data_IF_930772485588
#
_entry.id   IF_930772485588
#
_cell.length_a   1.000
_cell.length_b   1.000
_cell.length_c   1.000
_cell.angle_alpha   90.00
_cell.angle_beta   90.00
_cell.angle_gamma   90.00
#
_symmetry.space_group_name_H-M   'P 1'
#
loop_
_entity.id
_entity.type
_entity.pdbx_description
1 polymer ?
#
# COMPACT_ATOMS: atom_id res chain seq x y z
N UNK A 1 5.05 -16.23 3.58
CA UNK A 1 5.34 -15.39 2.41
C UNK A 1 5.54 -14.00 2.50
N UNK A 2 6.62 -13.79 2.09
CA UNK A 2 7.02 -11.95 2.27
C UNK A 2 6.77 -11.44 0.71
N UNK A 3 6.10 -10.58 0.84
CA UNK A 3 5.26 -9.63 -0.45
C UNK A 3 5.62 -8.48 -0.44
N UNK A 4 6.29 -7.49 -1.20
CA UNK A 4 6.36 -6.45 -1.27
C UNK A 4 5.98 -5.69 -2.73
N UNK A 5 5.01 -4.43 -2.54
CA UNK A 5 4.36 -3.67 -3.41
C UNK A 5 4.78 -1.77 -3.84
N UNK A 6 4.41 -1.12 -4.78
CA UNK A 6 4.40 -0.10 -4.84
C UNK A 6 2.63 0.36 -4.48
N UNK A 7 2.68 1.44 -3.63
CA UNK A 7 1.41 1.98 -3.34
C UNK A 7 1.40 3.56 -3.54
N UNK A 8 0.16 3.66 -3.56
CA UNK A 8 -0.16 5.09 -3.27
C UNK A 8 -0.56 5.76 -1.56
N UNK A 9 -0.32 6.29 -1.54
CA UNK A 9 -0.43 7.02 0.50
C UNK A 9 -1.71 8.04 0.29
N UNK A 10 -2.96 7.55 1.48
CA UNK A 10 -4.31 7.96 1.12
C UNK A 10 -3.61 8.58 2.45
N UNK A 11 -3.09 8.44 3.47
CA UNK A 11 -2.53 9.07 4.98
C UNK A 11 -1.77 10.19 4.74
N UNK A 12 -2.32 11.32 4.61
CA UNK A 12 -1.94 12.63 4.66
C UNK A 12 -0.45 12.89 5.36
N UNK A 13 -0.26 11.65 6.57
CA UNK A 13 0.99 12.18 6.96
C UNK A 13 2.12 11.18 6.82
N UNK A 14 1.63 10.75 5.59
CA UNK A 14 2.51 9.76 4.54
C UNK A 14 3.75 10.34 3.64
N UNK A 15 4.66 10.38 3.31
CA UNK A 15 5.78 10.53 2.44
C UNK A 15 5.80 9.91 1.29
N UNK A 16 6.42 10.46 -0.10
CA UNK A 16 7.28 9.53 -0.77
C UNK A 16 8.44 9.02 -0.14
N UNK A 17 8.51 7.54 -0.21
CA UNK A 17 9.86 7.10 -0.01
C UNK A 17 9.33 6.11 1.55
N UNK A 18 8.53 6.42 2.34
CA UNK A 18 8.03 6.11 3.26
C UNK A 18 7.54 4.27 3.26
N UNK A 19 8.04 3.42 3.98
CA UNK A 19 7.80 2.23 3.75
C UNK A 19 6.46 1.89 4.99
N UNK A 20 5.35 0.88 4.77
CA UNK A 20 4.28 0.74 5.26
C UNK A 20 4.53 -0.87 5.51
N UNK A 21 4.47 -1.32 7.10
CA UNK A 21 4.16 -2.30 7.02
C UNK A 21 2.78 -2.73 6.95
N UNK A 22 2.03 -3.41 6.51
CA UNK A 22 0.74 -4.18 6.17
C UNK A 22 0.04 -5.15 7.39
N UNK A 23 -1.01 -4.13 8.15
CA UNK A 23 -1.15 -5.15 8.92
C UNK A 23 -2.76 -5.53 8.70
N UNK A 24 -3.22 -4.71 7.69
CA UNK A 24 -4.63 -5.40 7.20
C UNK A 24 -4.69 -4.69 5.68
N UNK A 25 -6.06 -5.25 5.30
CA UNK A 25 -6.47 -4.90 4.01
C UNK A 25 -7.96 -4.83 4.03
N UNK A 26 -8.30 -3.76 2.88
CA UNK A 26 -9.46 -3.58 1.85
C UNK A 26 -9.71 -4.43 0.90
N UNK A 27 -9.99 -5.39 0.84
CA UNK A 27 -10.44 -5.84 -0.33
C UNK A 27 -11.67 -5.72 -1.42
N UNK A 28 -11.23 -4.83 -1.89
CA UNK A 28 -12.36 -3.96 -2.39
C UNK A 28 -12.88 -4.70 -3.62
N UNK A 29 -12.33 -5.21 -4.80
CA UNK A 29 -12.43 -6.09 -5.94
C UNK A 29 -12.83 -7.27 -4.91
N UNK A 30 -12.91 -8.06 -4.38
CA UNK A 30 -13.19 -9.42 -3.66
C UNK A 30 -14.52 -9.19 -2.70
N UNK A 31 -15.18 -8.05 -2.36
CA UNK A 31 -16.22 -7.94 -2.31
C UNK A 31 -17.82 -7.80 -2.73
N UNK A 32 -16.69 -7.72 -4.40
CA UNK A 32 -17.73 -7.65 -5.68
C UNK A 32 -17.55 -9.02 -6.60
N UNK A 33 -17.26 -9.47 -5.73
CA UNK A 33 -16.82 -10.93 -6.43
C UNK A 33 -15.60 -11.33 -6.95
N UNK A 34 -14.68 -10.42 -7.37
CA UNK A 34 -13.68 -10.40 -8.21
C UNK A 34 -12.01 -11.51 -6.47
N UNK A 35 -12.53 -12.64 -6.43
CA UNK A 35 -12.02 -13.32 -5.33
C UNK A 35 -11.14 -14.27 -5.72
N UNK A 36 -9.87 -14.69 -5.62
CA UNK A 36 -9.14 -15.91 -5.72
C UNK A 36 -9.62 -17.41 -5.56
N UNK A 37 -10.09 -17.36 -4.23
CA UNK A 37 -10.67 -18.25 -4.03
C UNK A 37 -12.21 -18.78 -4.43
N UNK A 38 -12.49 -17.87 -5.60
CA UNK A 38 -13.68 -18.27 -6.13
C UNK A 38 -13.60 -19.51 -7.02
N UNK A 39 -14.88 -20.32 -7.18
CA UNK A 39 -15.11 -21.93 -8.13
C UNK A 39 -14.81 -22.72 -6.61
N UNK A 40 -14.64 -23.95 -7.09
CA UNK A 40 -14.45 -24.99 -5.99
C UNK A 40 -13.09 -25.09 -5.24
N UNK A 41 -13.44 -25.38 -4.06
CA UNK A 41 -12.27 -25.44 -3.11
C UNK A 41 -11.09 -26.53 -3.15
N UNK A 42 -9.93 -26.22 -3.33
CA UNK A 42 -8.93 -27.18 -3.17
C UNK A 42 -8.76 -27.54 -2.23
N UNK A 43 -9.14 -28.55 -1.47
CA UNK A 43 -9.04 -29.28 -0.05
C UNK A 43 -7.56 -29.70 0.66
N UNK A 44 -7.07 -29.94 -0.45
CA UNK A 44 -5.73 -29.89 -0.43
C UNK A 44 -4.33 -28.73 0.22
N UNK A 45 -4.83 -27.69 0.07
CA UNK A 45 -4.38 -25.92 0.19
C UNK A 45 -5.08 -26.05 1.83
N UNK A 46 -6.13 -26.22 1.31
CA UNK A 46 -6.67 -25.22 2.88
C UNK A 46 -8.60 -25.28 2.60
N UNK A 47 -9.27 -24.72 3.73
CA UNK A 47 -10.69 -24.57 4.16
C UNK A 47 -11.54 -23.77 3.29
N UNK A 48 -12.46 -24.07 3.03
CA UNK A 48 -13.48 -23.44 2.23
C UNK A 48 -13.67 -22.29 1.97
N UNK A 49 -13.70 -21.69 3.97
CA UNK A 49 -13.68 -20.34 4.10
C UNK A 49 -12.86 -19.89 5.22
N UNK A 50 -11.30 -20.05 4.45
CA UNK A 50 -10.14 -19.59 5.52
C UNK A 50 -10.49 -17.93 6.67
N UNK A 51 -10.28 -18.14 7.43
CA UNK A 51 -10.34 -16.36 8.41
C UNK A 51 -9.27 -15.82 7.68
N UNK A 52 -9.65 -14.01 7.71
CA UNK A 52 -8.15 -13.43 7.59
C UNK A 52 -8.26 -12.52 8.24
N UNK A 53 -8.99 -12.49 9.18
CA UNK A 53 -8.56 -11.73 11.02
C UNK A 53 -7.26 -11.49 11.21
N UNK A 54 -6.65 -12.09 11.05
CA UNK A 54 -4.87 -12.91 11.14
C UNK A 54 -3.84 -13.03 10.23
N UNK A 55 -4.33 -12.52 9.25
CA UNK A 55 -3.19 -12.76 7.87
C UNK A 55 -2.43 -11.89 7.82
N UNK A 56 -1.69 -11.08 8.67
CA UNK A 56 -0.64 -10.40 8.70
C UNK A 56 -0.26 -11.09 10.13
N UNK A 57 0.89 -11.56 10.32
CA UNK A 57 1.39 -12.41 10.93
C UNK A 57 2.52 -11.28 12.32
N UNK A 58 1.35 -11.04 13.49
CA UNK A 58 2.14 -10.21 14.30
C UNK A 58 3.40 -10.39 14.75
N UNK A 59 4.27 -11.65 14.79
CA UNK A 59 5.46 -11.54 15.50
C UNK A 59 6.06 -11.37 14.19
N UNK A 60 5.87 -11.46 12.80
CA UNK A 60 6.75 -11.15 11.67
C UNK A 60 6.47 -9.62 11.97
N UNK A 61 5.87 -8.90 11.91
CA UNK A 61 5.45 -7.56 11.87
C UNK A 61 6.70 -6.50 13.31
N UNK A 62 6.42 -7.45 14.51
CA UNK A 62 7.00 -7.20 15.37
C UNK A 62 8.51 -7.28 15.16
N UNK A 63 9.13 -8.40 14.72
CA UNK A 63 10.33 -8.66 13.85
C UNK A 63 10.90 -7.05 13.28
N UNK A 64 9.78 -6.74 12.06
CA UNK A 64 10.19 -5.71 11.67
C UNK A 64 10.42 -4.15 12.37
N UNK A 65 9.88 -4.35 13.25
CA UNK A 65 10.30 -2.97 13.42
C UNK A 65 11.50 -2.80 15.16
N UNK A 66 12.27 -4.13 14.94
CA UNK A 66 13.28 -4.28 16.08
C UNK A 66 14.26 -4.48 14.68
N UNK A 67 14.10 -5.09 13.48
CA UNK A 67 15.27 -4.73 12.72
C UNK A 67 14.96 -3.74 11.89
N UNK A 68 14.45 -2.92 12.03
CA UNK A 68 13.97 -1.73 11.58
C UNK A 68 15.29 -0.54 12.46
N UNK A 69 14.90 -0.82 14.03
CA UNK A 69 15.74 0.08 14.64
C UNK A 69 17.21 -0.18 14.99
N UNK A 70 17.22 -1.61 14.59
CA UNK A 70 18.95 -2.80 14.11
C UNK A 70 19.45 -1.93 13.48
N UNK A 71 19.17 -1.93 12.43
CA UNK A 71 19.59 -0.95 10.91
C UNK A 71 19.68 0.52 11.10
N UNK A 72 19.07 0.92 12.45
CA UNK A 72 19.20 2.43 12.77
C UNK A 72 18.30 3.22 11.25
N UNK A 73 17.44 2.27 10.84
CA UNK A 73 16.73 3.11 9.88
C UNK A 73 15.68 4.44 10.24
N UNK A 74 15.19 4.17 11.73
CA UNK A 74 14.95 4.94 12.53
C UNK A 74 15.16 6.14 12.46
N UNK A 75 16.75 6.75 12.32
CA UNK A 75 17.26 7.38 12.19
C UNK A 75 17.53 8.20 11.09
N UNK A 76 16.95 7.54 9.81
CA UNK A 76 17.21 8.39 8.75
C UNK A 76 16.08 9.18 8.24
N UNK A 77 15.70 9.57 7.44
CA UNK A 77 14.45 10.14 6.63
C UNK A 77 13.42 9.82 6.36
N UNK A 78 13.67 8.57 6.10
CA UNK A 78 12.25 7.76 5.78
C UNK A 78 11.71 6.94 6.90
N UNK A 79 10.38 6.61 7.17
CA UNK A 79 9.74 6.17 8.06
C UNK A 79 8.87 5.16 7.76
N UNK A 80 8.89 4.52 9.07
CA UNK A 80 8.26 2.76 8.88
C UNK A 80 6.80 3.14 9.77
N UNK A 81 5.88 2.90 9.09
CA UNK A 81 4.70 3.00 9.31
C UNK A 81 4.26 1.62 9.50
N UNK A 82 2.46 1.72 10.42
CA UNK A 82 1.75 0.48 9.64
C UNK A 82 0.59 1.10 10.00
N UNK A 83 -0.11 0.02 8.54
CA UNK A 83 -1.27 0.86 8.26
C UNK A 83 -2.18 -0.57 7.13
N UNK A 84 -3.24 0.20 6.89
CA UNK A 84 -4.30 -0.67 6.05
C UNK A 84 -4.29 -0.66 4.52
N UNK A 85 -3.64 -1.60 3.84
CA UNK A 85 -4.08 -1.76 2.37
C UNK A 85 -5.51 -1.18 1.39
N UNK A 86 -5.63 -1.06 1.08
CA UNK A 86 -6.77 -0.62 -0.17
C UNK A 86 -6.80 -1.72 -1.49
N UNK A 87 -7.12 -2.93 -1.50
CA UNK A 87 -6.65 -3.53 -3.05
C UNK A 87 -7.66 -3.07 -3.51
N UNK A 88 -7.53 -2.29 -5.43
CA UNK A 88 -8.51 -1.75 -6.53
C UNK A 88 -8.12 -2.34 -7.60
N UNK A 89 -8.86 -2.51 -8.13
CA UNK A 89 -8.91 -3.12 -9.87
C UNK A 89 -7.84 -2.81 -10.91
N UNK A 90 -7.49 -1.05 -10.82
CA UNK A 90 -6.63 -0.45 -11.40
C UNK A 90 -7.19 -0.92 -13.31
N UNK A 91 -6.83 -0.69 -14.23
CA UNK A 91 -5.10 -0.06 -14.15
C UNK A 91 -5.28 1.58 -14.29
N UNK A 92 -6.12 2.16 -13.98
CA UNK A 92 -6.04 3.87 -13.38
C UNK A 92 -5.94 4.54 -12.29
N UNK A 93 -5.37 4.91 -12.14
CA UNK A 93 -5.07 5.89 -10.75
C UNK A 93 -6.02 6.29 -10.24
N UNK A 94 -6.57 6.67 -9.02
CA UNK A 94 -7.69 6.54 -7.91
C UNK A 94 -7.50 8.21 -8.46
N UNK A 95 -9.39 8.19 -8.45
CA UNK A 95 -10.07 10.27 -8.86
C UNK A 95 -9.95 10.13 -7.39
N UNK A 96 -9.69 11.73 -6.92
CA UNK A 96 -10.13 12.90 -5.70
C UNK A 96 -11.14 11.85 -4.88
N UNK A 97 -11.92 11.55 -5.37
CA UNK A 97 -13.08 11.19 -4.41
C UNK A 97 -13.21 9.53 -4.03
N UNK A 98 -12.67 8.74 -5.13
CA UNK A 98 -12.35 7.43 -4.66
C UNK A 98 -11.12 7.36 -3.16
N UNK A 99 -10.23 8.03 -3.70
CA UNK A 99 -9.03 8.20 -2.51
C UNK A 99 -9.53 8.87 -1.61
N UNK A 100 -10.33 10.10 -1.43
CA UNK A 100 -11.15 10.26 -0.01
C UNK A 100 -12.17 9.01 0.48
N UNK A 101 -12.79 8.55 -0.52
CA UNK A 101 -13.62 7.31 0.23
C UNK A 101 -12.67 6.46 0.73
N UNK A 102 -11.46 6.01 0.32
CA UNK A 102 -10.85 4.91 0.56
C UNK A 102 -10.15 5.10 1.82
N UNK A 103 -9.53 6.61 2.23
CA UNK A 103 -9.37 6.94 3.13
C UNK A 103 -10.65 7.11 4.06
N UNK A 104 -11.26 7.16 4.29
CA UNK A 104 -12.77 7.44 5.05
C UNK A 104 -13.06 6.34 5.61
N UNK A 105 -12.95 4.96 4.87
CA UNK A 105 -13.10 3.54 5.15
C UNK A 105 -11.98 3.16 6.06
N UNK A 106 -10.56 4.00 6.34
CA UNK A 106 -9.92 3.41 6.78
C UNK A 106 -8.65 2.81 6.34
N UNK A 107 -8.39 3.09 5.11
CA UNK A 107 -7.49 3.06 4.34
C UNK A 107 -6.14 3.87 4.35
N UNK A 108 -4.79 3.46 4.69
CA UNK A 108 -3.54 4.22 4.95
C UNK A 108 -2.96 4.47 3.38
N UNK A 109 -3.16 3.12 2.63
CA UNK A 109 -2.33 2.85 1.29
C UNK A 109 -3.57 2.32 0.15
N UNK A 110 -3.22 2.45 -1.26
CA UNK A 110 -3.70 1.65 -1.98
C UNK A 110 -2.94 1.78 -3.04
N UNK A 111 -3.66 0.27 -3.44
CA UNK A 111 -2.50 0.00 -4.49
C UNK A 111 -3.41 -1.14 -5.67
N UNK A 112 -2.79 -2.13 -6.58
CA UNK A 112 -3.60 -2.77 -7.57
C UNK A 112 -2.98 -4.29 -7.66
N UNK A 113 -2.29 -4.73 -6.54
CA UNK A 113 -2.19 -6.07 -6.32
C UNK A 113 -2.23 -6.72 -4.95
N UNK A 114 -1.52 -7.57 -5.01
CA UNK A 114 -0.97 -8.27 -3.46
C UNK A 114 -1.87 -9.06 -2.59
N UNK A 115 -3.62 -8.49 -2.15
CA UNK A 115 -3.80 -9.46 -1.06
C UNK A 115 -4.57 -10.42 -2.06
N UNK A 116 -4.93 -10.90 -3.21
CA UNK A 116 -5.36 -11.95 -3.85
C UNK A 116 -4.18 -12.70 -3.68
N UNK A 117 -2.92 -12.23 -3.49
CA UNK A 117 -1.65 -13.15 -3.18
C UNK A 117 -1.70 -13.54 -1.35
N UNK A 118 -2.00 -12.62 -0.83
CA UNK A 118 -2.34 -13.00 0.39
C UNK A 118 -3.56 -14.04 0.99
N UNK A 119 -4.30 -14.03 0.22
CA UNK A 119 -5.54 -14.68 0.61
C UNK A 119 -5.06 -15.97 0.30
N UNK A 120 -4.35 -16.57 -0.89
CA UNK A 120 -3.71 -17.56 -1.25
C UNK A 120 -3.09 -18.28 -0.30
N UNK A 121 -1.88 -17.45 -0.07
CA UNK A 121 -0.68 -18.02 1.18
C UNK A 121 -1.69 -17.99 2.47
N UNK A 122 -2.56 -17.32 2.61
CA UNK A 122 -3.42 -18.14 4.40
C UNK A 122 -4.68 -18.90 3.98
N UNK A 123 -5.43 -19.25 2.63
CA UNK A 123 -5.68 -20.35 2.07
C UNK A 123 -4.78 -21.76 2.52
N UNK A 124 -2.91 -21.27 1.90
CA UNK A 124 -2.25 -22.57 2.27
C UNK A 124 -1.36 -22.65 3.50
N UNK A 125 -2.39 -21.95 4.83
CA UNK A 125 -1.76 -21.99 5.85
C UNK A 125 -0.39 -21.21 6.11
N UNK A 126 0.26 -20.38 4.79
CA UNK A 126 1.10 -19.63 5.11
C UNK A 126 1.12 -18.56 6.44
N UNK A 127 2.00 -17.74 6.97
CA UNK A 127 2.37 -16.59 8.09
C UNK A 127 2.80 -16.17 6.82
N UNK A 128 2.42 -15.07 6.52
CA UNK A 128 2.17 -13.28 5.63
C UNK A 128 2.92 -12.01 6.03
N UNK A 129 4.16 -11.62 5.59
CA UNK A 129 4.52 -10.13 5.68
C UNK A 129 4.48 -9.53 4.81
N UNK A 130 3.63 -8.30 4.78
CA UNK A 130 3.45 -7.40 3.24
C UNK A 130 4.24 -6.23 3.79
N UNK A 131 5.12 -5.68 2.54
CA UNK A 131 5.22 -4.29 2.88
C UNK A 131 4.58 -3.58 1.47
N UNK A 132 4.27 -2.16 1.71
CA UNK A 132 4.05 -1.40 1.05
C UNK A 132 5.23 0.09 1.03
N UNK A 133 5.86 0.11 -0.33
CA UNK A 133 6.38 1.44 -0.50
C UNK A 133 5.66 2.42 -0.96
N UNK A 134 5.37 3.64 -0.31
CA UNK A 134 4.76 4.72 -0.50
C UNK A 134 5.25 5.13 -1.81
N UNK A 135 4.79 5.16 -3.17
CA UNK A 135 5.38 6.03 -4.54
C UNK A 135 4.67 6.90 -4.76
N UNK A 136 3.78 7.52 -4.06
CA UNK A 136 2.95 8.72 -4.27
C UNK A 136 2.32 9.10 -3.66
N UNK A 137 1.38 9.94 -3.23
CA UNK A 137 0.40 11.11 -1.86
C UNK A 137 -0.65 11.38 -2.92
N UNK A 138 -2.05 10.59 -2.51
CA UNK A 138 -2.75 10.70 -2.95
C UNK A 138 -3.57 12.37 -2.67
N UNK A 139 -4.10 13.03 -4.05
CA UNK A 139 -4.37 14.15 -3.66
C UNK A 139 -6.25 13.85 -3.23
N UNK A 140 -6.39 14.38 -1.70
CA UNK A 140 -7.96 14.06 -1.54
C UNK A 140 -8.83 15.08 -1.43
N UNK A 141 -8.41 16.31 -2.23
CA UNK A 141 -9.09 17.78 -2.01
C UNK A 141 -9.65 17.37 -3.20
N UNK A 142 -11.23 18.52 -3.01
CA UNK A 142 -11.92 18.30 -4.25
C UNK A 142 -11.69 18.87 -5.27
N UNK A 143 -12.02 18.39 -6.45
CA UNK A 143 -11.71 18.99 -7.76
C UNK A 143 -12.37 20.88 -7.78
N UNK A 144 -11.73 21.83 -8.46
CA UNK A 144 -11.58 22.85 -7.79
C UNK A 144 -13.30 23.04 -8.96
N UNK A 145 -14.14 24.01 -8.53
CA UNK A 145 -15.59 24.56 -9.50
C UNK A 145 -14.77 25.38 -10.65
N UNK A 146 -16.26 25.46 -11.66
CA UNK A 146 -15.95 25.95 -12.59
C UNK A 146 -15.90 27.57 -12.58
N UNK A 147 -16.77 28.11 -11.51
CA UNK A 147 -16.89 29.02 -11.17
C UNK A 147 -16.36 29.74 -10.21
N UNK A 148 -15.13 29.19 -9.94
CA UNK A 148 -14.42 29.76 -8.70
C UNK A 148 -13.46 30.92 -8.91
N UNK A 149 -13.58 32.03 -8.02
CA UNK A 149 -12.81 33.25 -8.86
C UNK A 149 -11.87 33.57 -9.53
N UNK A 150 -10.88 32.21 -8.42
CA UNK A 150 -9.25 32.14 -8.53
C UNK A 150 -9.27 31.24 -9.78
N UNK A 151 -9.69 30.51 -10.06
CA UNK A 151 -9.81 30.08 -11.06
C UNK A 151 -10.30 30.60 -12.75
N UNK A 152 -11.29 31.48 -12.35
CA UNK A 152 -11.69 32.31 -13.78
C UNK A 152 -10.34 33.25 -13.98
N UNK A 153 -10.06 33.84 -12.81
CA UNK A 153 -8.61 34.40 -13.60
C UNK A 153 -7.32 34.17 -13.69
N UNK A 154 -7.40 32.46 -13.65
CA UNK A 154 -6.21 32.08 -14.52
C UNK A 154 -6.25 31.93 -15.79
N UNK A 155 -5.03 32.32 -16.63
CA UNK A 155 -4.83 31.46 -18.01
C UNK A 155 -4.38 30.36 -18.50
N UNK A 156 -4.47 30.11 -19.41
CA UNK A 156 -4.66 28.43 -19.87
C UNK A 156 -3.73 27.98 -19.54
N UNK A 157 -2.21 28.43 -18.95
CA UNK A 157 -0.66 27.99 -18.70
C UNK A 157 -0.98 27.79 -16.72
N UNK A 158 -1.52 28.97 -16.06
CA UNK A 158 -2.02 28.91 -15.04
C UNK A 158 -2.85 27.58 -14.34
N UNK A 159 -3.82 27.50 -15.34
CA UNK A 159 -4.95 26.10 -15.45
C UNK A 159 -4.50 24.80 -15.41
N UNK A 160 -3.29 24.97 -16.36
CA UNK A 160 -2.86 23.62 -16.70
C UNK A 160 -1.87 23.18 -15.62
N UNK A 161 -0.75 24.43 -14.71
CA UNK A 161 -0.34 24.07 -13.80
C UNK A 161 -1.01 23.76 -12.52
N UNK A 162 -2.15 24.37 -12.44
CA UNK A 162 -3.13 24.12 -10.75
C UNK A 162 -3.54 22.67 -11.09
N UNK A 163 -4.18 21.95 -12.80
CA UNK A 163 -4.20 20.66 -12.57
C UNK A 163 -3.41 19.77 -12.43
N UNK A 164 -2.01 19.90 -12.81
CA UNK A 164 -0.95 19.22 -12.81
C UNK A 164 -0.59 18.88 -11.50
N UNK A 165 -0.74 19.64 -10.15
CA UNK A 165 -0.83 19.45 -8.99
C UNK A 165 -0.85 18.06 -8.09
N UNK A 166 0.06 17.41 -7.94
CA UNK A 166 -0.22 15.50 -7.51
C UNK A 166 -1.12 14.64 -8.43
N UNK A 167 -1.05 15.13 -9.62
CA UNK A 167 -0.78 13.94 -10.44
C UNK A 167 -0.21 12.82 -10.52
N UNK A 168 -0.66 11.82 -10.14
CA UNK A 168 0.42 10.48 -9.77
C UNK A 168 0.91 10.07 -11.34
N UNK A 169 2.31 9.65 -11.46
CA UNK A 169 2.75 9.41 -12.77
C UNK A 169 3.54 8.00 -12.29
N UNK A 170 3.66 7.08 -13.32
CA UNK A 170 4.93 5.93 -13.49
C UNK A 170 6.13 6.21 -13.64
N UNK A 171 6.39 7.38 -13.38
CA UNK A 171 7.87 8.03 -13.44
C UNK A 171 8.40 8.05 -12.08
N UNK A 172 7.50 8.73 -11.63
CA UNK A 172 7.75 9.29 -9.94
C UNK A 172 7.48 7.83 -9.14
N UNK A 173 6.96 6.73 -9.79
CA UNK A 173 6.85 5.44 -8.90
C UNK A 173 8.41 4.75 -9.06
N UNK A 174 8.96 4.65 -10.19
CA UNK A 174 10.42 4.07 -10.52
C UNK A 174 11.21 4.66 -9.72
N UNK A 175 11.31 6.01 -9.70
CA UNK A 175 12.57 6.88 -8.89
C UNK A 175 12.70 6.55 -7.79
N UNK A 176 11.06 6.86 -6.53
CA UNK A 176 11.33 6.38 -5.18
C UNK A 176 11.51 4.97 -5.14
N UNK A 177 10.77 4.14 -6.12
CA UNK A 177 11.53 2.55 -5.90
C UNK A 177 12.94 2.62 -5.65
N UNK A 178 13.95 2.71 -6.85
CA UNK A 178 15.16 2.78 -6.80
C UNK A 178 15.69 3.65 -5.05
N UNK A 179 15.67 4.92 -4.47
CA UNK A 179 16.17 4.96 -3.73
C UNK A 179 15.55 4.30 -2.59
N UNK A 180 14.50 3.19 -2.64
CA UNK A 180 13.77 2.76 -1.33
C UNK A 180 14.04 1.15 -1.48
N UNK A 181 14.68 0.59 -2.37
CA UNK A 181 14.86 -0.40 -2.91
C UNK A 181 16.23 -1.49 -2.08
N UNK A 182 17.09 -0.38 -1.21
CA UNK A 182 18.51 -0.57 -0.90
C UNK A 182 17.96 -0.44 0.94
N UNK A 183 17.15 0.20 1.61
CA UNK A 183 16.89 -0.17 2.89
C UNK A 183 15.50 -0.74 2.72
N UNK A 184 14.75 -1.13 1.83
CA UNK A 184 13.79 -2.78 1.93
C UNK A 184 14.64 -3.96 1.86
N UNK A 185 15.31 -3.77 1.12
CA UNK A 185 16.59 -5.26 1.05
C UNK A 185 17.02 -5.44 1.97
N UNK A 186 17.89 -4.19 2.70
CA UNK A 186 18.44 -4.65 4.21
C UNK A 186 17.19 -5.16 5.46
N UNK A 187 15.97 -4.42 5.13
CA UNK A 187 15.00 -4.88 5.95
C UNK A 187 14.75 -6.36 5.99
N UNK A 188 14.51 -6.75 4.79
CA UNK A 188 14.03 -7.89 4.34
C UNK A 188 15.06 -8.97 4.66
N UNK A 189 16.47 -8.54 4.24
CA UNK A 189 17.48 -9.41 5.04
C UNK A 189 17.59 -9.91 6.21
N UNK A 190 17.80 -8.56 6.95
CA UNK A 190 17.71 -8.57 8.40
C UNK A 190 16.61 -9.66 9.05
N UNK A 191 15.22 -9.43 8.36
CA UNK A 191 14.20 -10.65 9.30
C UNK A 191 14.61 -11.57 9.07
N UNK A 192 14.66 -12.11 7.87
CA UNK A 192 15.47 -13.22 7.75
C UNK A 192 16.12 -14.07 8.05
N UNK A 193 17.67 -13.34 8.13
CA UNK A 193 18.36 -13.66 9.44
C UNK A 193 17.77 -13.78 10.95
N UNK A 194 16.74 -12.95 11.03
CA UNK A 194 16.53 -13.33 12.64
C UNK A 194 15.27 -14.13 12.85
N UNK A 195 14.90 -14.90 11.43
CA UNK A 195 14.04 -15.86 12.10
C UNK A 195 14.66 -17.64 11.86
N UNK A 196 16.15 -17.25 11.09
CA UNK A 196 16.59 -18.75 11.37
C UNK A 196 17.93 -18.58 13.01
N UNK A 197 17.91 -17.77 13.61
CA UNK A 197 18.37 -18.04 14.76
C UNK A 197 17.32 -18.18 15.65
N UNK A 198 16.65 -18.91 15.29
CA UNK A 198 15.24 -20.28 16.48
C UNK A 198 15.17 -21.08 15.48
#
# INVERSE_FOLDING_TARGET
MIVTNAAGGLNQTYHVGDIVCLNDHLNIAGLVGMHPLRGPNIEEFGTRFPPLSDAYDLDLRRRTHKAWKKLGLDQQKRRLHEGVYAFVGGPTYETRVECRMLNMLGADVVGMSTVPEIIVARHAGMRVLAFSLVTNVAVLDAGARGDDAEIQSMNKRELTEHMSKGKANHEEVLEAGREAAKDMQALVKQILSDLQDE
#
